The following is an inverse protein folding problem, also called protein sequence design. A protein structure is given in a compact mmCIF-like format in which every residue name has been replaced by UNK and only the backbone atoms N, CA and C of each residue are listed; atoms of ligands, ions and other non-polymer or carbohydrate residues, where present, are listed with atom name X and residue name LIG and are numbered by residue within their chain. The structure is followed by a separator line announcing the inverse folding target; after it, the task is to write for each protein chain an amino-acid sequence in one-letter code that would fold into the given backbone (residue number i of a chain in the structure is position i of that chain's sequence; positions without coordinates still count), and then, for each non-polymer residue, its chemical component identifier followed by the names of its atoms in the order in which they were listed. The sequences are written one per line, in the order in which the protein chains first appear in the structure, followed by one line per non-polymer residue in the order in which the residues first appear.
data_IF_115229130079
#
_entry.id   IF_115229130079
#
_cell.length_a   1.000
_cell.length_b   1.000
_cell.length_c   1.000
_cell.angle_alpha   90.00
_cell.angle_beta   90.00
_cell.angle_gamma   90.00
#
_symmetry.space_group_name_H-M   'P 1'
#
loop_
_entity.id
_entity.type
_entity.pdbx_description
1 polymer ?
#
# COMPACT_ATOMS: atom_id res chain seq x y z
N UNK A 1 -18.51 44.33 55.82
CA UNK A 1 -19.89 44.23 55.97
C UNK A 1 -20.55 43.66 54.32
N UNK A 2 -20.76 42.93 54.17
CA UNK A 2 -22.19 41.64 54.65
C UNK A 2 -22.98 42.51 53.77
N UNK A 3 -24.20 42.03 52.65
CA UNK A 3 -25.25 41.39 52.21
C UNK A 3 -25.36 41.16 50.99
N UNK A 4 -25.32 40.01 50.33
CA UNK A 4 -26.36 38.34 50.46
C UNK A 4 -27.99 39.66 50.16
N UNK A 5 -28.87 38.84 48.82
CA UNK A 5 -29.26 37.48 49.50
C UNK A 5 -30.12 37.59 48.23
N UNK A 6 -30.31 36.24 47.67
CA UNK A 6 -31.10 34.92 47.15
C UNK A 6 -32.01 35.35 46.20
N UNK A 7 -32.50 34.51 44.96
CA UNK A 7 -32.25 33.12 44.83
C UNK A 7 -33.85 33.04 44.06
N UNK A 8 -33.63 32.08 43.13
CA UNK A 8 -34.88 30.56 43.05
C UNK A 8 -34.58 29.88 42.35
N UNK A 9 -35.37 28.43 42.92
CA UNK A 9 -34.41 26.98 42.37
C UNK A 9 -35.17 26.66 41.01
N UNK A 10 -34.38 25.56 40.26
CA UNK A 10 -34.50 24.02 39.95
C UNK A 10 -36.15 23.40 39.27
N UNK A 11 -35.49 22.28 38.74
CA UNK A 11 -34.54 21.56 38.70
C UNK A 11 -34.62 20.87 37.07
N UNK A 12 -33.77 19.82 36.95
CA UNK A 12 -33.34 18.27 36.44
C UNK A 12 -34.48 18.18 34.52
N UNK A 13 -33.46 17.80 34.72
CA UNK A 13 -33.20 16.21 33.83
C UNK A 13 -32.03 15.80 32.82
N UNK A 14 -32.12 14.93 32.43
CA UNK A 14 -30.92 13.88 32.80
C UNK A 14 -30.12 13.41 31.15
N UNK A 15 -28.81 12.73 31.41
CA UNK A 15 -27.86 12.13 30.04
C UNK A 15 -29.05 11.52 29.64
N UNK A 16 -28.64 11.07 27.52
CA UNK A 16 -28.32 9.83 27.41
C UNK A 16 -28.20 10.04 25.62
N UNK A 17 -26.81 9.08 25.82
CA UNK A 17 -26.01 9.14 23.67
C UNK A 17 -26.72 8.56 23.44
N UNK A 18 -26.78 8.96 21.98
CA UNK A 18 -27.76 8.07 20.77
C UNK A 18 -27.06 7.62 19.63
N UNK A 19 -26.72 6.64 19.02
CA UNK A 19 -26.05 6.02 18.33
C UNK A 19 -27.07 6.60 16.81
N UNK A 20 -26.81 6.84 15.59
CA UNK A 20 -27.96 6.87 15.07
C UNK A 20 -27.53 5.14 13.79
N UNK A 21 -28.99 3.99 13.87
CA UNK A 21 -28.98 3.49 13.10
C UNK A 21 -29.52 3.44 11.79
N UNK A 22 -29.03 3.16 10.86
CA UNK A 22 -29.48 3.28 9.55
C UNK A 22 -30.63 2.48 9.00
N UNK A 23 -31.68 3.02 8.85
CA UNK A 23 -32.75 1.89 8.56
C UNK A 23 -32.76 1.39 6.82
N UNK A 24 -33.48 0.81 6.36
CA UNK A 24 -33.76 0.57 5.15
C UNK A 24 -34.48 0.63 4.07
N UNK A 25 -34.66 1.19 3.06
CA UNK A 25 -35.42 1.86 1.92
C UNK A 25 -35.85 0.61 1.20
N UNK A 26 -37.13 0.74 1.14
CA UNK A 26 -38.15 -0.09 0.38
C UNK A 26 -38.72 0.74 -0.77
N UNK A 27 -38.42 0.44 -1.93
CA UNK A 27 -39.11 0.76 -3.12
C UNK A 27 -40.09 0.31 -3.64
N UNK A 28 -41.04 0.38 -4.50
CA UNK A 28 -42.86 -0.01 -4.45
C UNK A 28 -42.99 -0.75 -5.84
N UNK A 29 -43.58 -1.36 -5.92
CA UNK A 29 -44.32 -2.21 -7.16
C UNK A 29 -45.22 -1.53 -7.81
N UNK A 30 -45.69 -1.35 -9.23
CA UNK A 30 -46.98 -0.84 -9.46
C UNK A 30 -47.51 -2.34 -9.49
N UNK A 31 -49.53 -2.56 -10.20
CA UNK A 31 -50.47 -3.33 -9.28
C UNK A 31 -50.69 -4.37 -10.34
N UNK A 32 -50.79 -5.25 -10.55
CA UNK A 32 -51.47 -6.97 -10.61
C UNK A 32 -52.48 -6.43 -11.76
N UNK A 33 -53.03 -7.17 -12.77
CA UNK A 33 -54.31 -7.41 -13.12
C UNK A 33 -54.05 -8.93 -13.72
N UNK A 34 -55.13 -9.71 -13.23
CA UNK A 34 -55.76 -10.71 -12.79
C UNK A 34 -56.33 -11.75 -13.97
N UNK A 35 -56.38 -12.97 -14.83
CA UNK A 35 -57.25 -13.58 -15.25
C UNK A 35 -56.43 -14.97 -15.04
N UNK A 36 -57.48 -15.85 -15.54
CA UNK A 36 -57.09 -17.44 -14.55
C UNK A 36 -56.87 -18.16 -16.06
N UNK A 37 -55.61 -19.00 -15.09
CA UNK A 37 -55.68 -20.96 -15.88
C UNK A 37 -56.52 -21.18 -16.88
N UNK A 38 -55.74 -22.38 -17.75
CA UNK A 38 -55.64 -23.41 -18.50
C UNK A 38 -54.83 -24.41 -18.66
N UNK A 39 -54.80 -25.60 -18.16
CA UNK A 39 -53.95 -26.64 -18.96
C UNK A 39 -54.01 -27.13 -20.28
N UNK A 40 -52.30 -27.33 -20.71
CA UNK A 40 -52.39 -28.50 -21.14
C UNK A 40 -50.94 -28.15 -21.86
N UNK A 41 -49.77 -29.04 -22.23
CA UNK A 41 -48.73 -29.09 -23.09
C UNK A 41 -48.81 -28.71 -24.69
N UNK A 42 -47.63 -27.81 -25.60
CA UNK A 42 -47.72 -28.21 -27.01
C UNK A 42 -46.23 -28.53 -27.28
N UNK A 43 -46.94 -29.28 -28.53
CA UNK A 43 -45.92 -30.14 -29.30
C UNK A 43 -44.27 -29.61 -30.25
N UNK A 44 -43.35 -30.86 -30.07
CA UNK A 44 -42.38 -30.18 -30.54
C UNK A 44 -41.82 -29.80 -32.12
N UNK A 45 -41.07 -29.33 -32.16
CA UNK A 45 -41.16 -28.65 -33.25
C UNK A 45 -40.21 -29.25 -34.35
N UNK A 46 -40.27 -29.05 -35.91
CA UNK A 46 -39.78 -29.86 -36.94
C UNK A 46 -38.42 -29.31 -37.09
N UNK A 47 -37.54 -30.09 -37.35
CA UNK A 47 -35.96 -29.64 -38.11
C UNK A 47 -35.79 -28.93 -39.38
N UNK A 48 -35.12 -28.24 -38.88
CA UNK A 48 -34.65 -27.02 -40.32
C UNK A 48 -33.61 -27.65 -40.80
N UNK A 49 -33.47 -27.26 -42.39
CA UNK A 49 -32.82 -28.32 -43.48
C UNK A 49 -31.06 -27.58 -42.86
N UNK A 50 -30.62 -28.29 -43.68
CA UNK A 50 -28.97 -28.75 -44.17
C UNK A 50 -28.10 -27.38 -44.75
N UNK A 51 -27.66 -26.63 -44.46
CA UNK A 51 -26.43 -25.51 -45.36
C UNK A 51 -25.56 -25.30 -44.70
N UNK A 52 -24.17 -25.39 -45.30
CA UNK A 52 -22.98 -24.40 -44.81
C UNK A 52 -22.64 -24.52 -43.67
N UNK A 53 -21.87 -25.57 -43.05
CA UNK A 53 -20.94 -25.97 -41.70
C UNK A 53 -19.87 -25.40 -41.66
N UNK A 54 -18.91 -25.41 -42.67
CA UNK A 54 -17.53 -25.06 -42.71
C UNK A 54 -16.59 -23.88 -42.00
N UNK A 55 -17.28 -22.56 -42.35
CA UNK A 55 -16.70 -21.28 -41.83
C UNK A 55 -17.47 -20.64 -40.76
N UNK A 56 -18.55 -21.21 -40.26
CA UNK A 56 -19.26 -20.53 -38.86
C UNK A 56 -19.11 -21.86 -37.79
N UNK A 57 -18.83 -23.17 -38.06
CA UNK A 57 -18.11 -23.65 -36.51
C UNK A 57 -16.34 -23.50 -36.46
N UNK A 58 -15.92 -22.81 -37.25
CA UNK A 58 -14.28 -22.53 -36.92
C UNK A 58 -14.73 -20.99 -36.46
N UNK A 59 -15.69 -20.19 -36.60
CA UNK A 59 -15.27 -19.01 -35.95
C UNK A 59 -16.11 -18.99 -34.37
N UNK A 60 -16.79 -19.94 -34.39
CA UNK A 60 -17.65 -20.24 -33.06
C UNK A 60 -16.80 -20.97 -32.51
N UNK A 61 -16.19 -21.74 -32.45
CA UNK A 61 -15.30 -22.93 -31.84
C UNK A 61 -14.11 -21.91 -31.16
N UNK A 62 -13.48 -21.01 -32.21
CA UNK A 62 -12.79 -19.87 -31.63
C UNK A 62 -12.99 -18.96 -30.64
N UNK A 63 -14.06 -18.21 -30.93
CA UNK A 63 -15.22 -17.65 -29.66
C UNK A 63 -15.03 -18.46 -28.23
N UNK A 64 -15.69 -19.54 -28.45
CA UNK A 64 -15.65 -20.59 -27.22
C UNK A 64 -14.83 -21.01 -26.58
N UNK A 65 -13.52 -20.89 -27.64
CA UNK A 65 -11.88 -21.51 -26.86
C UNK A 65 -11.31 -20.33 -25.88
N UNK A 66 -11.76 -18.86 -26.65
CA UNK A 66 -11.38 -17.65 -25.78
C UNK A 66 -11.77 -17.49 -24.52
N UNK A 67 -13.33 -17.88 -24.48
CA UNK A 67 -14.01 -17.65 -23.54
C UNK A 67 -13.75 -18.54 -22.45
N UNK A 68 -13.57 -20.01 -22.77
CA UNK A 68 -13.28 -21.08 -21.88
C UNK A 68 -12.00 -20.51 -21.40
N UNK A 69 -10.99 -20.01 -22.10
CA UNK A 69 -9.71 -19.45 -21.49
C UNK A 69 -9.34 -18.70 -20.52
N UNK A 70 -10.41 -17.56 -20.83
CA UNK A 70 -10.95 -16.38 -19.97
C UNK A 70 -11.50 -16.94 -19.11
N UNK A 71 -12.46 -17.62 -18.63
CA UNK A 71 -13.51 -18.15 -17.53
C UNK A 71 -12.35 -19.01 -16.43
N UNK A 72 -11.29 -19.65 -17.01
CA UNK A 72 -10.39 -21.31 -16.40
C UNK A 72 -9.57 -19.76 -15.85
N UNK A 73 -8.72 -19.13 -16.55
CA UNK A 73 -8.17 -18.05 -16.07
C UNK A 73 -8.82 -17.00 -14.74
N UNK A 74 -9.59 -16.25 -15.00
CA UNK A 74 -10.47 -15.80 -13.80
C UNK A 74 -10.83 -16.78 -12.63
N UNK A 75 -11.21 -17.95 -12.61
CA UNK A 75 -11.54 -18.89 -11.72
C UNK A 75 -10.28 -19.03 -11.34
N UNK A 76 -9.15 -19.60 -11.36
CA UNK A 76 -8.09 -19.88 -11.17
C UNK A 76 -7.56 -18.79 -10.34
N UNK A 77 -7.89 -17.46 -10.79
CA UNK A 77 -6.67 -16.32 -10.24
C UNK A 77 -7.85 -16.21 -8.75
N UNK A 78 -8.99 -16.44 -8.87
CA UNK A 78 -9.73 -16.71 -7.06
C UNK A 78 -9.46 -17.89 -6.35
N UNK A 79 -9.10 -18.98 -7.17
CA UNK A 79 -9.61 -20.12 -6.38
C UNK A 79 -7.96 -20.59 -5.48
N UNK A 80 -6.82 -19.95 -6.11
CA UNK A 80 -5.50 -20.98 -5.94
C UNK A 80 -4.51 -19.76 -5.49
N UNK A 81 -3.31 -20.10 -3.94
CA UNK A 81 -2.71 -19.18 -3.72
C UNK A 81 -1.53 -19.98 -5.10
N UNK A 82 -0.58 -18.80 -5.06
CA UNK A 82 0.46 -18.78 -5.96
C UNK A 82 1.80 -19.87 -5.65
N UNK A 83 1.86 -20.33 -4.76
CA UNK A 83 2.62 -21.17 -4.21
C UNK A 83 2.33 -22.53 -4.68
N UNK A 84 0.57 -22.82 -4.52
CA UNK A 84 0.23 -23.62 -5.12
C UNK A 84 -0.34 -23.80 -6.29
N UNK A 85 -0.34 -22.85 -7.07
CA UNK A 85 0.04 -23.06 -8.97
C UNK A 85 1.47 -23.14 -8.79
N UNK A 86 2.54 -22.57 -8.45
CA UNK A 86 4.24 -22.95 -8.89
C UNK A 86 4.53 -24.64 -8.46
N UNK A 87 3.64 -25.42 -7.99
CA UNK A 87 3.51 -26.65 -7.29
C UNK A 87 2.66 -27.41 -8.41
N UNK A 88 1.52 -27.31 -9.01
CA UNK A 88 0.82 -27.26 -10.01
C UNK A 88 1.77 -27.62 -11.22
N UNK A 89 2.22 -26.50 -11.33
CA UNK A 89 3.13 -26.25 -12.48
C UNK A 89 4.04 -27.06 -12.56
N UNK A 90 4.71 -27.46 -11.61
CA UNK A 90 6.06 -27.84 -11.03
C UNK A 90 5.37 -29.97 -11.81
N UNK A 91 4.65 -30.20 -10.77
CA UNK A 91 3.63 -31.37 -11.37
C UNK A 91 3.64 -31.47 -13.09
N UNK A 92 2.64 -30.47 -13.44
CA UNK A 92 2.51 -30.68 -15.05
C UNK A 92 3.77 -30.69 -15.68
N UNK A 93 4.92 -29.90 -15.35
CA UNK A 93 6.08 -30.21 -16.26
C UNK A 93 6.58 -31.66 -15.79
N UNK A 94 6.55 -32.13 -14.63
CA UNK A 94 6.63 -33.53 -14.37
C UNK A 94 6.08 -34.68 -15.28
N UNK A 95 5.11 -34.57 -15.58
CA UNK A 95 3.75 -34.95 -16.42
C UNK A 95 4.74 -34.91 -17.82
N UNK A 96 4.44 -33.79 -17.92
CA UNK A 96 5.04 -33.87 -19.64
C UNK A 96 5.97 -34.70 -20.04
N UNK A 97 7.51 -34.73 -19.13
CA UNK A 97 8.01 -35.29 -18.69
C UNK A 97 7.89 -36.47 -19.41
N UNK A 98 6.82 -37.30 -18.43
CA UNK A 98 6.27 -38.60 -18.64
C UNK A 98 5.70 -39.34 -20.00
N UNK A 99 4.91 -38.15 -20.66
CA UNK A 99 4.35 -38.10 -21.82
C UNK A 99 5.49 -38.18 -23.26
N UNK A 100 6.79 -38.16 -22.34
CA UNK A 100 7.86 -37.90 -23.74
C UNK A 100 7.89 -39.99 -24.27
N UNK A 101 7.90 -40.01 -25.51
CA UNK A 101 8.20 -41.49 -26.06
C UNK A 101 9.32 -41.32 -26.82
N UNK A 102 10.47 -42.44 -27.09
CA UNK A 102 11.35 -42.98 -27.53
C UNK A 102 11.34 -43.06 -28.91
N UNK A 103 12.09 -42.71 -29.76
CA UNK A 103 12.00 -43.25 -31.55
C UNK A 103 10.91 -44.45 -31.91
N UNK A 104 11.32 -45.42 -31.47
CA UNK A 104 11.06 -46.99 -31.44
C UNK A 104 9.93 -47.34 -31.15
N UNK A 105 8.76 -46.42 -30.80
CA UNK A 105 7.35 -46.73 -30.56
C UNK A 105 6.46 -46.87 -31.60
N UNK A 106 5.64 -47.30 -31.53
CA UNK A 106 4.55 -47.89 -32.65
C UNK A 106 3.71 -46.31 -32.77
N UNK A 107 2.86 -45.92 -34.12
CA UNK A 107 2.07 -45.10 -34.85
C UNK A 107 1.18 -44.68 -33.91
N UNK A 108 0.37 -45.80 -33.15
CA UNK A 108 -0.70 -45.48 -32.04
C UNK A 108 0.25 -45.07 -31.07
N UNK A 109 0.95 -45.16 -30.07
CA UNK A 109 1.94 -44.99 -28.83
C UNK A 109 2.17 -43.07 -29.18
N UNK A 110 2.55 -42.95 -30.58
CA UNK A 110 3.03 -41.61 -30.98
C UNK A 110 1.88 -40.87 -30.92
N UNK A 111 0.65 -41.25 -31.60
CA UNK A 111 -0.32 -40.31 -31.65
C UNK A 111 -1.26 -40.51 -30.11
N UNK A 112 -1.34 -41.21 -29.51
CA UNK A 112 -1.45 -41.02 -27.51
C UNK A 112 -0.78 -40.31 -26.99
N UNK A 113 0.79 -40.31 -27.46
CA UNK A 113 1.57 -39.64 -26.44
C UNK A 113 1.77 -37.84 -27.05
N UNK A 114 0.87 -37.87 -28.57
CA UNK A 114 1.03 -36.47 -28.87
C UNK A 114 -0.33 -35.46 -28.32
N UNK A 115 -1.29 -36.40 -27.92
CA UNK A 115 -2.56 -36.01 -27.72
C UNK A 115 -2.59 -35.98 -26.24
N UNK A 116 -1.43 -36.91 -25.40
CA UNK A 116 -1.21 -36.46 -24.01
C UNK A 116 -0.31 -35.07 -23.55
N UNK A 117 0.85 -34.93 -24.42
CA UNK A 117 1.51 -34.07 -24.24
C UNK A 117 0.71 -32.47 -24.84
N UNK A 118 -0.16 -32.78 -25.69
CA UNK A 118 -1.49 -31.29 -26.10
C UNK A 118 -2.37 -31.26 -25.00
N UNK A 119 -3.07 -31.89 -24.12
CA UNK A 119 -3.77 -32.04 -22.84
C UNK A 119 -2.91 -31.27 -22.04
N UNK A 120 -1.51 -31.87 -22.00
CA UNK A 120 -0.69 -31.45 -20.71
C UNK A 120 -0.53 -29.72 -21.10
N UNK A 121 0.18 -29.79 -21.99
CA UNK A 121 0.42 -28.31 -22.82
C UNK A 121 -0.24 -26.99 -22.45
N UNK A 122 -1.69 -26.86 -22.49
CA UNK A 122 -2.84 -26.26 -22.25
C UNK A 122 -2.90 -25.94 -20.84
N UNK A 123 -3.29 -26.50 -20.27
CA UNK A 123 -2.85 -26.05 -18.73
C UNK A 123 -1.81 -25.43 -18.07
N UNK A 124 -0.51 -26.02 -18.84
CA UNK A 124 0.81 -25.55 -18.13
C UNK A 124 0.49 -24.06 -18.76
N UNK A 125 0.71 -23.70 -20.19
CA UNK A 125 0.54 -22.26 -20.84
C UNK A 125 -0.26 -21.46 -20.00
N UNK A 126 -1.62 -22.03 -19.41
CA UNK A 126 -2.49 -21.20 -18.49
C UNK A 126 -1.62 -20.61 -17.19
N UNK A 127 -1.46 -21.37 -16.88
CA UNK A 127 -0.89 -21.36 -14.97
C UNK A 127 0.16 -20.48 -15.57
N UNK A 128 1.68 -20.54 -16.49
CA UNK A 128 2.83 -19.79 -16.66
C UNK A 128 1.84 -18.44 -17.39
N UNK A 129 0.85 -18.39 -18.22
CA UNK A 129 0.45 -16.92 -18.27
C UNK A 129 0.14 -16.14 -17.15
N UNK A 130 -1.23 -16.92 -16.68
CA UNK A 130 -1.56 -16.18 -15.04
C UNK A 130 -0.28 -15.60 -13.92
N UNK A 131 0.93 -16.80 -14.06
CA UNK A 131 1.80 -16.39 -13.11
C UNK A 131 2.63 -15.10 -13.63
N UNK A 132 3.11 -14.94 -15.04
CA UNK A 132 3.66 -13.74 -15.75
C UNK A 132 2.92 -12.63 -15.50
N UNK A 133 1.26 -12.85 -15.94
CA UNK A 133 0.34 -11.82 -16.07
C UNK A 133 0.26 -10.83 -14.54
N UNK A 134 0.06 -12.23 -13.54
CA UNK A 134 0.55 -11.67 -12.06
C UNK A 134 1.34 -10.91 -11.59
N UNK A 135 2.80 -11.47 -11.90
CA UNK A 135 4.29 -10.98 -11.73
C UNK A 135 4.11 -9.41 -12.35
N UNK A 136 3.44 -9.47 -13.65
CA UNK A 136 3.38 -7.95 -14.18
C UNK A 136 3.03 -6.90 -13.84
N UNK A 137 1.59 -7.44 -12.94
CA UNK A 137 0.74 -6.01 -12.41
C UNK A 137 1.21 -6.37 -10.63
N UNK A 138 2.06 -7.22 -9.88
CA UNK A 138 2.68 -7.15 -8.66
C UNK A 138 3.88 -6.51 -8.92
N UNK A 139 5.10 -6.38 -10.37
CA UNK A 139 5.82 -5.28 -10.67
C UNK A 139 5.34 -4.10 -11.03
N UNK A 140 4.33 -3.84 -11.42
CA UNK A 140 3.50 -2.64 -11.83
C UNK A 140 3.16 -2.23 -10.73
N UNK A 141 2.37 -2.85 -9.49
CA UNK A 141 2.38 -2.23 -8.06
C UNK A 141 3.30 -1.65 -7.26
N UNK A 142 4.51 -2.56 -7.22
CA UNK A 142 5.83 -2.77 -6.92
C UNK A 142 6.36 -0.87 -6.59
N UNK A 143 6.35 -0.76 -8.18
CA UNK A 143 6.50 0.80 -8.45
C UNK A 143 5.85 1.99 -7.75
N UNK A 144 4.43 1.98 -7.57
CA UNK A 144 3.96 2.82 -5.92
C UNK A 144 3.95 2.22 -4.75
N UNK A 145 4.30 1.22 -4.76
CA UNK A 145 3.97 0.74 -3.03
C UNK A 145 5.28 0.85 -2.60
N UNK A 146 6.70 0.37 -3.00
CA UNK A 146 7.89 0.14 -2.81
C UNK A 146 8.54 1.44 -2.51
N UNK A 147 9.57 1.64 -1.54
CA UNK A 147 10.86 2.59 -1.52
C UNK A 147 11.60 2.43 -3.44
N UNK A 148 11.94 3.46 -3.56
CA UNK A 148 12.25 3.72 -5.09
C UNK A 148 13.99 3.08 -4.73
N UNK A 149 14.44 2.37 -3.83
CA UNK A 149 15.68 2.07 -3.61
C UNK A 149 15.62 1.36 -2.72
N UNK A 150 16.29 0.17 -2.73
CA UNK A 150 16.95 -0.97 -1.71
C UNK A 150 17.87 -0.49 -0.62
N UNK A 151 18.46 0.72 -1.18
CA UNK A 151 19.36 1.70 -0.24
C UNK A 151 19.02 3.00 -0.08
N UNK A 152 17.95 3.90 0.44
CA UNK A 152 17.82 4.96 0.80
C UNK A 152 18.91 5.99 0.33
N UNK A 153 19.74 5.62 1.26
CA UNK A 153 20.83 6.71 1.75
C UNK A 153 22.31 6.06 0.96
N UNK A 154 23.36 6.51 0.56
CA UNK A 154 24.96 6.01 0.16
C UNK A 154 25.61 5.89 0.98
N UNK A 155 26.54 4.61 1.03
CA UNK A 155 27.44 4.59 1.93
C UNK A 155 28.55 5.66 2.79
N UNK A 156 28.55 5.38 4.00
CA UNK A 156 29.28 5.92 4.69
C UNK A 156 30.88 5.98 4.59
N UNK A 157 31.16 7.40 4.78
CA UNK A 157 32.91 7.27 4.88
C UNK A 157 33.63 6.06 6.06
N UNK A 158 34.53 5.52 5.99
CA UNK A 158 34.70 4.56 7.09
C UNK A 158 35.28 5.38 8.48
N UNK A 159 35.24 6.60 8.15
CA UNK A 159 35.93 7.18 9.31
C UNK A 159 34.56 7.56 10.03
N UNK A 160 33.38 7.74 9.74
CA UNK A 160 31.35 8.00 10.14
C UNK A 160 30.93 6.97 10.21
N UNK A 161 31.59 6.33 10.81
CA UNK A 161 30.72 4.47 10.62
C UNK A 161 29.82 4.75 11.72
N UNK A 162 30.96 5.56 12.82
CA UNK A 162 30.76 5.80 14.10
C UNK A 162 29.44 6.86 14.33
N UNK A 163 28.82 7.44 13.49
CA UNK A 163 27.99 8.58 13.74
C UNK A 163 26.59 8.46 14.20
N UNK A 164 25.89 8.85 15.14
CA UNK A 164 24.70 8.53 14.61
C UNK A 164 23.82 9.15 13.77
N UNK A 165 22.35 8.72 12.96
CA UNK A 165 21.83 9.21 12.35
C UNK A 165 20.97 9.65 13.11
N UNK A 166 19.95 11.02 12.89
CA UNK A 166 18.84 11.49 13.45
C UNK A 166 18.37 11.67 12.39
N UNK A 167 17.29 10.80 12.20
CA UNK A 167 15.87 10.70 11.42
C UNK A 167 14.52 11.74 11.53
N UNK A 168 14.18 13.07 10.49
CA UNK A 168 13.40 13.62 11.32
C UNK A 168 12.34 14.10 10.15
N UNK A 169 10.93 13.74 10.46
CA UNK A 169 10.04 14.09 9.96
C UNK A 169 9.93 15.89 9.78
N UNK A 170 9.03 15.93 8.61
CA UNK A 170 8.82 17.19 8.24
C UNK A 170 7.73 18.03 8.62
N UNK A 171 6.95 17.73 8.62
CA UNK A 171 5.37 17.80 8.79
C UNK A 171 5.14 17.62 10.59
N UNK A 172 4.30 18.74 10.93
CA UNK A 172 3.86 18.66 12.53
C UNK A 172 4.91 18.47 13.15
N UNK A 173 6.10 18.59 12.68
CA UNK A 173 7.87 17.98 13.55
C UNK A 173 8.45 19.29 13.49
N UNK A 174 9.09 19.76 12.51
CA UNK A 174 9.91 20.79 12.06
C UNK A 174 8.80 22.42 11.54
N UNK A 175 8.07 21.88 10.84
CA UNK A 175 7.41 22.53 10.23
C UNK A 175 5.66 22.20 10.42
N UNK A 176 4.91 23.61 10.20
CA UNK A 176 3.30 23.27 9.79
C UNK A 176 2.82 23.69 8.65
N UNK A 177 2.38 23.65 7.90
CA UNK A 177 1.54 24.05 6.44
C UNK A 177 0.19 24.37 6.91
N UNK A 178 -0.56 25.31 6.87
CA UNK A 178 -1.98 25.32 6.98
C UNK A 178 -2.19 26.10 5.34
N UNK A 179 -3.72 25.91 4.99
CA UNK A 179 -4.47 26.77 3.82
C UNK A 179 -5.27 27.47 4.79
N UNK A 180 -5.90 28.63 4.20
CA UNK A 180 -6.51 29.79 4.41
C UNK A 180 -6.92 29.87 3.32
N UNK A 181 -8.52 30.91 2.80
CA UNK A 181 -8.98 31.07 1.52
C UNK A 181 -8.30 32.87 1.45
N UNK A 182 -8.02 33.29 2.72
CA UNK A 182 -7.39 34.46 2.13
C UNK A 182 -5.71 33.95 2.07
N UNK A 183 -5.01 33.23 2.31
CA UNK A 183 -3.56 33.67 2.24
C UNK A 183 -2.82 32.08 1.71
N UNK A 184 -4.15 31.46 0.98
CA UNK A 184 -3.61 30.67 0.56
C UNK A 184 -2.30 29.73 1.07
N UNK A 185 -2.08 28.56 0.43
CA UNK A 185 -1.03 27.70 1.14
C UNK A 185 0.29 28.84 1.78
N UNK A 186 0.14 28.09 3.37
CA UNK A 186 1.35 29.11 3.83
C UNK A 186 2.38 27.88 4.71
N UNK A 187 3.31 28.05 4.84
CA UNK A 187 4.00 27.13 5.91
C UNK A 187 5.00 27.46 6.77
N UNK A 188 5.00 27.09 8.41
CA UNK A 188 5.31 28.15 9.06
C UNK A 188 6.34 27.19 9.94
N UNK A 189 7.20 27.85 10.57
CA UNK A 189 8.41 26.93 11.49
C UNK A 189 8.19 26.97 12.67
N UNK A 190 8.53 26.11 12.92
CA UNK A 190 8.11 25.69 14.26
C UNK A 190 9.38 26.16 15.32
N UNK A 191 8.87 27.09 16.60
CA UNK A 191 10.07 27.57 17.50
C UNK A 191 11.24 26.66 17.77
N UNK A 192 12.10 27.10 17.86
CA UNK A 192 13.76 26.91 18.06
C UNK A 192 13.87 25.79 17.39
N UNK A 193 13.16 25.90 15.69
CA UNK A 193 14.03 24.42 14.84
C UNK A 193 15.28 24.46 14.42
N UNK A 194 15.66 26.27 14.52
CA UNK A 194 17.12 26.28 13.73
C UNK A 194 18.25 26.11 14.76
N UNK A 195 17.92 26.36 16.23
CA UNK A 195 18.98 26.04 17.15
C UNK A 195 19.01 24.65 17.40
N UNK A 196 18.25 23.94 17.64
CA UNK A 196 17.85 22.14 17.37
C UNK A 196 18.21 22.07 16.08
N UNK A 197 18.34 22.20 15.03
CA UNK A 197 18.79 21.41 13.82
C UNK A 197 20.61 22.02 14.10
N UNK A 198 21.21 23.07 14.05
CA UNK A 198 22.71 23.46 14.61
C UNK A 198 23.11 23.19 15.76
N UNK A 199 22.22 22.72 16.60
CA UNK A 199 23.12 22.26 17.73
C UNK A 199 23.28 20.87 17.27
N UNK A 200 22.06 19.95 17.24
CA UNK A 200 22.73 17.88 16.63
C UNK A 200 23.17 17.76 15.29
N UNK A 201 23.29 18.96 14.49
CA UNK A 201 24.01 18.61 13.34
C UNK A 201 25.41 18.50 13.91
N UNK A 202 25.88 18.92 15.12
CA UNK A 202 27.46 18.42 15.35
C UNK A 202 27.51 16.93 16.04
N UNK A 203 26.72 16.44 16.23
CA UNK A 203 26.32 15.00 17.16
C UNK A 203 25.83 13.84 15.87
N UNK A 204 24.93 14.54 15.29
CA UNK A 204 24.21 13.55 14.26
C UNK A 204 24.60 13.77 13.06
N UNK A 205 24.33 12.73 11.65
CA UNK A 205 24.23 13.19 10.65
C UNK A 205 22.89 13.34 10.69
N UNK A 206 21.95 14.60 10.30
CA UNK A 206 20.52 14.60 9.93
C UNK A 206 20.10 14.48 8.79
N UNK A 207 19.14 13.57 9.00
CA UNK A 207 17.94 13.21 8.03
C UNK A 207 16.76 13.50 8.05
N UNK A 208 16.11 14.61 6.84
CA UNK A 208 14.87 14.85 6.85
C UNK A 208 14.23 13.46 5.75
N UNK A 209 13.08 13.34 6.74
CA UNK A 209 12.07 11.98 5.71
C UNK A 209 10.75 12.16 5.96
N UNK A 210 10.14 12.71 5.28
CA UNK A 210 8.86 13.47 5.04
C UNK A 210 7.64 12.05 3.94
N UNK A 211 6.70 11.74 4.17
CA UNK A 211 5.53 11.37 3.59
C UNK A 211 5.11 12.21 2.39
N UNK A 212 5.69 13.53 2.36
CA UNK A 212 5.21 14.52 1.09
C UNK A 212 5.56 14.56 0.11
N UNK A 213 5.36 15.13 -1.27
CA UNK A 213 6.02 14.93 -2.41
C UNK A 213 7.22 15.67 -2.45
N UNK A 214 8.49 15.48 -2.92
CA UNK A 214 9.70 16.15 -3.62
C UNK A 214 9.54 17.74 -3.69
N UNK A 215 8.12 17.73 -4.66
CA UNK A 215 7.52 19.03 -4.75
C UNK A 215 8.03 20.08 -3.78
N UNK A 216 6.88 19.27 -2.94
CA UNK A 216 6.50 20.24 -1.27
C UNK A 216 7.92 20.00 -0.71
N UNK A 217 8.73 18.85 -0.41
CA UNK A 217 9.55 18.99 0.63
C UNK A 217 10.71 19.74 0.32
N UNK A 218 11.90 19.99 -1.26
CA UNK A 218 12.47 20.44 -1.48
C UNK A 218 12.39 21.69 -1.28
N UNK A 219 11.75 22.59 -1.66
CA UNK A 219 12.07 23.93 -1.55
C UNK A 219 11.26 24.62 0.22
N UNK A 220 10.75 23.72 0.74
CA UNK A 220 10.80 24.01 2.79
C UNK A 220 12.20 23.92 2.81
N UNK A 221 13.02 22.67 2.58
CA UNK A 221 14.09 22.82 3.41
C UNK A 221 14.94 23.54 2.94
N UNK A 222 15.06 23.97 1.40
CA UNK A 222 16.34 24.99 1.00
C UNK A 222 15.89 26.11 1.63
N UNK A 223 14.83 26.54 2.38
CA UNK A 223 14.33 27.94 3.03
C UNK A 223 14.77 27.90 4.54
N UNK A 224 14.53 26.54 4.65
CA UNK A 224 14.49 26.00 6.37
C UNK A 224 15.83 25.78 6.77
N UNK A 225 17.20 25.23 6.37
CA UNK A 225 18.05 24.80 6.29
C UNK A 225 19.31 25.59 5.37
N UNK A 226 19.30 26.81 5.86
CA UNK A 226 20.25 28.05 5.16
C UNK A 226 22.06 27.49 5.72
N UNK A 227 22.20 26.88 6.63
CA UNK A 227 23.09 26.77 7.03
C UNK A 227 24.11 24.95 6.79
N UNK A 228 22.93 24.67 6.09
CA UNK A 228 23.01 22.97 5.48
C UNK A 228 23.48 22.01 7.01
N UNK A 229 22.84 22.13 7.68
CA UNK A 229 22.74 20.77 8.73
C UNK A 229 22.22 19.82 8.08
N UNK A 230 21.33 19.37 7.45
CA UNK A 230 20.63 18.51 6.90
C UNK A 230 21.43 17.67 5.37
N UNK A 231 21.95 16.70 6.12
CA UNK A 231 22.67 16.13 5.30
C UNK A 231 22.28 15.10 3.45
N UNK A 232 21.00 14.55 4.16
CA UNK A 232 20.19 14.16 3.46
C UNK A 232 18.67 14.53 3.44
N UNK A 233 17.63 14.55 2.65
CA UNK A 233 16.33 14.55 2.02
C UNK A 233 15.35 13.45 1.45
N UNK A 234 14.21 12.52 2.57
CA UNK A 234 13.86 11.53 1.67
C UNK A 234 12.59 11.79 1.91
N UNK A 235 11.69 12.07 0.39
CA UNK A 235 10.35 12.23 0.38
C UNK A 235 9.55 10.71 0.23
N UNK A 236 7.98 11.38 -0.19
CA UNK A 236 6.92 9.99 -0.66
C UNK A 236 7.63 9.31 -1.07
N UNK A 237 8.40 8.87 -2.57
CA UNK A 237 9.11 8.11 -3.14
C UNK A 237 9.80 7.36 -2.65
N UNK A 238 10.42 7.06 -1.57
CA UNK A 238 11.68 6.80 0.05
C UNK A 238 10.48 5.58 0.35
N UNK A 239 9.33 6.38 0.71
CA UNK A 239 8.36 5.37 1.99
C UNK A 239 7.61 4.24 1.22
N UNK A 240 7.41 3.38 1.90
CA UNK A 240 6.73 1.81 2.01
C UNK A 240 5.29 2.78 2.11
N UNK A 241 4.30 2.41 1.13
CA UNK A 241 2.89 2.52 0.50
C UNK A 241 1.97 0.98 1.10
N UNK A 242 1.57 0.79 2.20
CA UNK A 242 0.66 -0.30 2.69
C UNK A 242 -0.40 -0.16 3.40
N UNK A 243 -1.78 -0.74 3.31
CA UNK A 243 -3.35 -0.19 3.64
C UNK A 243 -3.46 1.05 3.77
N UNK A 244 -3.41 1.88 2.50
CA UNK A 244 -3.40 3.55 2.46
C UNK A 244 -2.77 4.24 3.24
N UNK A 245 -2.21 4.07 4.03
CA UNK A 245 -0.97 4.31 4.76
C UNK A 245 0.99 4.71 4.24
N UNK A 246 1.64 5.59 4.38
CA UNK A 246 3.03 5.67 3.72
C UNK A 246 4.10 5.68 5.35
N UNK A 247 4.38 4.87 5.06
CA UNK A 247 5.49 4.04 6.35
C UNK A 247 7.21 4.71 5.81
N UNK A 248 7.39 4.82 7.09
CA UNK A 248 9.47 5.29 6.74
C UNK A 248 9.69 3.58 7.58
N UNK A 249 10.24 3.06 6.27
CA UNK A 249 11.46 2.14 6.63
C UNK A 249 12.74 2.82 7.34
N UNK A 250 13.27 2.49 8.25
CA UNK A 250 14.61 2.95 8.56
C UNK A 250 15.30 1.53 8.08
N UNK A 251 15.22 0.69 8.15
CA UNK A 251 16.05 -0.69 7.46
C UNK A 251 17.11 -0.12 6.32
N UNK A 252 15.87 0.67 5.08
CA UNK A 252 16.51 0.82 4.08
C UNK A 252 17.13 2.42 3.94
N UNK A 253 17.98 2.44 4.97
CA UNK A 253 18.20 3.85 5.57
C UNK A 253 20.10 3.68 5.32
N UNK A 254 20.11 2.33 4.79
CA UNK A 254 21.62 1.47 4.72
C UNK A 254 22.33 1.94 5.78
N UNK A 255 21.99 2.29 7.15
CA UNK A 255 22.63 2.77 8.36
C UNK A 255 22.46 1.88 9.56
N UNK A 256 23.24 1.51 10.39
CA UNK A 256 22.74 0.71 11.38
C UNK A 256 21.57 1.08 12.62
N UNK A 257 20.67 0.27 12.39
CA UNK A 257 20.00 0.20 13.42
C UNK A 257 20.21 0.56 14.64
N UNK A 258 20.86 0.29 15.51
CA UNK A 258 21.33 0.49 16.87
C UNK A 258 22.11 2.30 16.76
N UNK A 259 21.62 2.67 16.02
CA UNK A 259 22.58 4.03 15.64
C UNK A 259 21.74 5.21 14.68
N UNK A 260 20.52 4.54 14.73
CA UNK A 260 19.08 5.21 14.20
C UNK A 260 18.17 5.65 14.91
N UNK A 261 17.64 7.10 15.23
CA UNK A 261 17.01 7.35 16.08
C UNK A 261 15.71 8.08 15.13
N UNK A 262 14.31 8.28 14.96
CA UNK A 262 13.37 8.67 14.03
C UNK A 262 12.66 9.86 15.71
N UNK A 263 12.78 10.90 14.69
CA UNK A 263 11.40 11.91 15.70
C UNK A 263 10.34 12.56 14.93
N UNK A 264 9.34 12.34 15.25
CA UNK A 264 7.89 12.34 14.55
C UNK A 264 6.82 13.00 15.50
N UNK A 265 5.99 13.92 15.60
CA UNK A 265 4.90 14.34 16.08
C UNK A 265 4.09 12.58 15.49
N UNK A 266 3.99 11.79 15.10
CA UNK A 266 3.69 10.37 14.99
C UNK A 266 4.43 9.46 14.23
N UNK A 267 5.17 9.49 15.16
CA UNK A 267 6.44 8.85 14.96
C UNK A 267 6.37 6.77 15.09
N UNK A 268 5.46 7.10 16.47
CA UNK A 268 5.13 5.22 16.85
C UNK A 268 3.82 4.60 15.37
N UNK A 269 3.20 5.59 14.31
CA UNK A 269 2.30 5.11 13.80
C UNK A 269 2.74 5.18 12.43
N UNK A 270 3.91 6.11 12.39
CA UNK A 270 4.38 6.00 10.69
C UNK A 270 5.98 5.34 10.53
N UNK A 271 6.43 4.82 11.48
CA UNK A 271 7.30 4.12 11.21
C UNK A 271 7.16 2.45 10.91
N UNK A 272 8.13 1.72 10.69
CA UNK A 272 8.16 0.12 10.41
C UNK A 272 8.93 -0.24 12.02
N UNK A 273 9.95 0.39 12.55
CA UNK A 273 10.56 0.18 13.93
C UNK A 273 10.08 1.08 14.95
N UNK A 274 9.26 0.71 15.62
CA UNK A 274 9.23 1.34 16.85
C UNK A 274 9.94 1.57 17.73
N UNK A 275 10.61 1.08 18.07
CA UNK A 275 11.80 0.76 18.74
C UNK A 275 13.14 1.42 18.81
N UNK A 276 12.96 2.00 17.73
CA UNK A 276 13.73 3.82 17.26
C UNK A 276 13.31 4.67 17.07
N UNK A 277 11.94 4.82 17.45
CA UNK A 277 11.03 6.13 17.35
C UNK A 277 11.11 6.71 18.80
N UNK A 278 11.46 8.31 18.61
CA UNK A 278 10.78 9.45 19.83
C UNK A 278 10.23 9.85 19.01
N UNK A 279 8.86 9.71 19.80
CA UNK A 279 7.52 10.79 19.61
C UNK A 279 7.69 11.96 20.52
N UNK A 280 7.32 13.25 19.58
CA UNK A 280 7.16 14.70 20.37
C UNK A 280 5.90 14.88 19.86
N UNK A 281 5.75 15.95 20.66
CA UNK A 281 4.75 16.36 20.47
C UNK A 281 4.27 17.04 18.95
N UNK A 282 3.35 16.50 18.15
CA UNK A 282 2.84 17.89 16.98
C UNK A 282 2.30 18.86 17.19
N UNK A 283 3.21 19.55 16.25
CA UNK A 283 2.61 20.98 16.45
C UNK A 283 1.76 21.58 15.20
N UNK A 284 1.00 22.18 16.25
CA UNK A 284 -0.36 22.73 14.96
C UNK A 284 -0.14 24.60 15.55
N UNK A 285 0.72 25.18 15.29
CA UNK A 285 1.14 26.45 14.86
C UNK A 285 1.29 27.04 16.38
N UNK A 286 1.56 26.27 18.13
CA UNK A 286 1.72 26.96 18.90
C UNK A 286 2.86 27.60 19.27
N UNK A 287 2.87 29.11 19.81
CA UNK A 287 3.55 29.55 19.65
C UNK A 287 4.36 29.38 21.21
N UNK A 288 4.05 28.95 22.47
CA UNK A 288 4.64 28.99 23.17
C UNK A 288 5.31 27.15 23.34
N UNK A 289 5.54 26.88 22.16
CA UNK A 289 5.94 25.53 22.19
C UNK A 289 7.35 25.29 22.66
N UNK A 290 8.22 24.57 23.11
CA UNK A 290 9.43 24.57 23.22
C UNK A 290 9.87 23.17 22.90
N UNK A 291 8.99 22.17 22.26
CA UNK A 291 9.19 20.72 22.76
C UNK A 291 10.76 20.40 22.40
N UNK A 292 10.70 20.76 20.28
CA UNK A 292 12.75 20.68 19.81
C UNK A 292 13.67 20.79 20.93
N UNK A 293 13.45 21.90 21.66
CA UNK A 293 13.81 22.85 22.56
C UNK A 293 14.34 21.45 23.87
N UNK A 294 13.53 20.97 24.22
CA UNK A 294 13.48 20.63 25.26
C UNK A 294 13.93 18.92 25.01
N UNK A 295 13.84 18.63 23.75
CA UNK A 295 14.09 17.20 23.53
C UNK A 295 15.89 17.11 23.43
N UNK A 296 16.82 18.61 22.81
CA UNK A 296 17.76 18.49 22.90
C UNK A 296 18.67 17.77 23.87
N UNK A 297 18.72 18.07 25.14
CA UNK A 297 19.59 17.33 26.12
C UNK A 297 19.43 15.84 26.78
N UNK A 298 18.21 15.15 26.02
CA UNK A 298 17.72 14.24 26.05
C UNK A 298 18.72 13.28 24.45
N UNK A 299 18.68 13.97 23.48
CA UNK A 299 19.49 13.47 22.09
C UNK A 299 20.82 13.99 22.37
N UNK A 300 21.45 14.94 22.43
CA UNK A 300 22.97 15.07 22.95
C UNK A 300 23.22 13.86 24.15
N UNK A 301 22.55 13.35 25.15
CA UNK A 301 23.23 12.40 25.59
C UNK A 301 23.12 11.56 25.31
N UNK A 302 22.22 10.77 24.29
CA UNK A 302 22.61 9.74 23.29
C UNK A 302 23.36 9.50 22.64
N UNK A 303 23.96 10.84 22.27
CA UNK A 303 24.99 10.81 21.01
C UNK A 303 26.64 10.66 21.98
N UNK A 304 26.37 11.18 23.17
CA UNK A 304 27.47 10.84 23.89
C UNK A 304 27.77 9.92 24.61
N UNK A 305 26.85 9.24 25.18
CA UNK A 305 27.02 8.02 26.11
C UNK A 305 26.73 7.01 25.68
N UNK A 306 26.36 6.81 24.80
CA UNK A 306 25.74 5.59 24.06
C UNK A 306 26.69 4.94 23.48
N UNK A 307 28.01 4.15 23.57
CA UNK A 307 29.07 3.90 23.36
C UNK A 307 29.17 2.78 23.31
#
# INVERSE_FOLDING_TARGET
MSRAVRSRLLPRLSKSRTTPAVRSFSSPSPPAETLIASDHPPPAPPPPPAASKSRTFLKVSVSAAVAAAIGTVAYASYAYDVEELEKKKAGYLRWVGDCSVGDDASSFEKFQATVCSTAVKVPLKTIELYIDTRRAIEDHVRGFTEPSSEKLLPDLHPQEQHVFTLVLDLNETLVHSDWTRERGWRTFKRPGVDAFLEHLAKFYEIVVYSDQLSMYVDPVIERLDQKGCIRYRLARNATLYQNGKHYRDLSKLNRNPSQVLYVSGHALESSLQPENSVPIKPWKLENDDTALLDLIPFLEYVAVHTC
#
